data_IF_444496358189
#
_entry.id   IF_444496358189
#
_cell.length_a   1.000
_cell.length_b   1.000
_cell.length_c   1.000
_cell.angle_alpha   90.00
_cell.angle_beta   90.00
_cell.angle_gamma   90.00
#
_symmetry.space_group_name_H-M   'P 1'
#
loop_
_entity.id
_entity.type
_entity.pdbx_description
1 polymer ?
#
# COMPACT_ATOMS: atom_id res chain seq x y z
N UNK A 1 -10.61 -8.32 1.44
CA UNK A 1 -9.47 -7.11 0.75
C UNK A 1 -8.09 -7.32 1.12
N UNK A 2 -7.39 -7.36 0.14
CA UNK A 2 -5.65 -7.69 0.50
C UNK A 2 -4.53 -6.67 -0.08
N UNK A 3 -3.58 -6.59 0.33
CA UNK A 3 -2.87 -5.75 -0.55
C UNK A 3 -1.39 -6.82 -0.92
N UNK A 4 -1.23 -6.56 -1.75
CA UNK A 4 -0.33 -7.60 -2.52
C UNK A 4 1.17 -7.05 -3.24
N UNK A 5 2.15 -7.17 -2.65
CA UNK A 5 3.77 -6.71 -3.41
C UNK A 5 4.31 -7.45 -3.94
N UNK A 6 4.59 -7.25 -5.49
CA UNK A 6 5.13 -8.53 -6.37
C UNK A 6 3.84 -9.55 -6.48
N UNK A 7 4.42 -10.97 -5.70
CA UNK A 7 3.45 -11.91 -6.10
C UNK A 7 3.22 -12.36 -4.43
N UNK A 8 3.69 -11.65 -3.28
CA UNK A 8 3.78 -11.72 -2.21
C UNK A 8 2.71 -11.01 -1.36
N UNK A 9 1.68 -11.72 -0.91
CA UNK A 9 0.62 -11.36 -0.28
C UNK A 9 0.39 -10.69 1.31
N UNK A 10 0.32 -9.49 1.52
CA UNK A 10 0.59 -8.62 2.42
C UNK A 10 -0.72 -8.88 3.58
N UNK A 11 -0.74 -9.17 4.81
CA UNK A 11 -1.60 -9.07 6.02
C UNK A 11 -1.51 -8.07 6.53
N UNK A 12 -2.13 -6.61 6.58
CA UNK A 12 -2.39 -5.80 7.20
C UNK A 12 -3.09 -5.81 8.67
N UNK A 13 -2.70 -5.59 9.83
CA UNK A 13 -2.84 -5.60 11.09
C UNK A 13 -4.63 -4.07 10.71
N UNK A 14 -4.51 -3.22 10.04
CA UNK A 14 -5.81 -2.64 9.68
C UNK A 14 -5.40 -1.98 8.20
N UNK A 15 -7.05 -1.91 7.51
CA UNK A 15 -6.92 -1.74 6.31
C UNK A 15 -8.10 -1.00 5.68
N UNK A 16 -7.94 0.19 5.74
CA UNK A 16 -9.16 1.14 5.08
C UNK A 16 -9.10 1.69 3.36
N UNK A 17 -9.88 1.75 3.25
CA UNK A 17 -10.80 2.15 1.82
C UNK A 17 -10.42 3.46 2.17
N UNK A 18 -10.34 4.52 1.28
CA UNK A 18 -10.11 5.47 1.04
C UNK A 18 -10.76 5.82 -0.83
N UNK A 19 -11.22 7.38 -1.24
CA UNK A 19 -11.24 7.54 -2.43
C UNK A 19 -10.29 7.20 -3.41
N UNK A 20 -9.35 8.14 -3.50
CA UNK A 20 -8.26 7.18 -4.01
C UNK A 20 -7.10 6.41 -4.28
N UNK A 21 -7.43 5.59 -3.12
CA UNK A 21 -6.74 4.42 -2.68
C UNK A 21 -7.05 3.81 -1.18
N UNK A 22 -6.11 3.15 -0.46
CA UNK A 22 -5.84 2.67 0.89
C UNK A 22 -5.32 3.08 1.90
N UNK A 23 -5.23 2.71 3.08
CA UNK A 23 -4.32 3.16 4.38
C UNK A 23 -4.73 1.93 5.05
N UNK A 24 -2.91 1.21 5.16
CA UNK A 24 -2.65 0.27 5.79
C UNK A 24 -2.05 0.41 6.94
N UNK A 25 -2.29 -0.68 7.81
CA UNK A 25 -1.42 -0.33 8.79
C UNK A 25 -0.58 -1.91 8.82
N UNK A 26 1.05 -1.52 8.91
CA UNK A 26 1.70 -2.26 8.80
C UNK A 26 3.12 -2.72 10.07
N UNK A 27 3.55 -3.67 10.26
CA UNK A 27 4.34 -3.58 11.10
C UNK A 27 5.39 -4.99 10.64
N UNK A 28 6.87 -5.08 10.92
CA UNK A 28 7.42 -6.20 10.52
C UNK A 28 7.75 -6.45 9.11
N UNK A 29 7.65 -7.96 9.14
CA UNK A 29 7.51 -8.12 7.65
C UNK A 29 7.31 -7.35 6.49
N UNK A 30 5.67 -7.01 6.94
CA UNK A 30 4.58 -6.78 5.94
C UNK A 30 5.28 -5.10 5.58
N UNK A 31 5.32 -4.65 6.72
CA UNK A 31 6.19 -3.04 6.33
C UNK A 31 7.54 -3.35 5.33
N UNK A 32 8.45 -4.18 5.93
CA UNK A 32 9.84 -4.10 4.97
C UNK A 32 9.25 -4.79 3.55
N UNK A 33 8.34 -5.67 3.37
CA UNK A 33 8.41 -5.67 2.54
C UNK A 33 7.47 -4.54 1.14
N UNK A 34 6.70 -3.64 1.89
CA UNK A 34 5.87 -2.48 1.15
C UNK A 34 7.40 -1.80 0.86
N UNK A 35 8.03 -1.38 1.96
CA UNK A 35 9.06 -0.11 2.20
C UNK A 35 10.57 -0.92 0.78
N UNK A 36 10.57 -2.13 0.67
CA UNK A 36 11.53 -2.91 -0.34
C UNK A 36 11.10 -2.40 -1.91
N UNK A 37 9.86 -2.26 -2.25
CA UNK A 37 8.96 -2.66 -3.38
C UNK A 37 8.66 -1.00 -3.59
N UNK A 38 8.19 -0.05 -2.48
CA UNK A 38 8.97 1.33 -2.78
C UNK A 38 9.62 1.98 -3.27
N UNK A 39 10.77 1.41 -2.41
CA UNK A 39 12.39 1.82 -2.60
C UNK A 39 13.11 1.48 -3.17
N UNK A 40 13.54 0.26 -3.25
CA UNK A 40 13.97 -0.51 -3.74
C UNK A 40 13.93 -1.34 -5.25
N UNK A 41 12.77 -0.06 -5.62
CA UNK A 41 12.18 -0.30 -7.06
C UNK A 41 11.84 -2.17 -8.05
N UNK A 42 12.14 -2.93 -7.36
CA UNK A 42 12.16 -4.31 -8.13
C UNK A 42 10.58 -5.02 -8.20
N UNK A 43 9.52 -4.51 -6.91
CA UNK A 43 8.46 -4.47 -7.26
C UNK A 43 7.04 -3.67 -6.79
N UNK A 44 5.90 -3.70 -8.05
CA UNK A 44 5.02 -2.95 -7.75
C UNK A 44 4.51 -3.31 -6.22
N UNK A 45 3.56 -2.39 -5.85
CA UNK A 45 2.55 -2.56 -4.68
C UNK A 45 1.16 -2.62 -5.42
N UNK A 46 0.23 -3.71 -5.27
CA UNK A 46 -0.85 -3.71 -5.92
C UNK A 46 -1.88 -4.05 -4.96
N UNK A 47 -3.09 -3.56 -5.35
CA UNK A 47 -4.30 -3.75 -4.30
C UNK A 47 -5.45 -4.82 -5.08
N UNK A 48 -5.83 -6.10 -4.03
CA UNK A 48 -6.60 -6.61 -4.43
C UNK A 48 -7.74 -6.46 -3.31
N UNK A 49 -9.30 -6.02 -4.27
CA UNK A 49 -10.02 -5.36 -3.24
C UNK A 49 -11.39 -6.28 -4.19
N UNK A 50 -11.72 -6.84 -2.92
CA UNK A 50 -13.16 -8.09 -3.28
C UNK A 50 -13.94 -7.83 -4.47
N UNK A 51 -13.26 -8.98 -6.02
CA UNK A 51 -13.61 -9.06 -6.83
C UNK A 51 -13.31 -7.73 -7.90
N UNK A 52 -13.09 -6.69 -7.72
CA UNK A 52 -12.32 -5.60 -8.75
C UNK A 52 -10.60 -6.31 -9.00
N UNK A 53 -10.44 -6.34 -9.65
CA UNK A 53 -9.15 -6.83 -10.33
C UNK A 53 -7.72 -5.75 -9.41
N UNK A 54 -6.71 -6.75 -9.57
CA UNK A 54 -5.63 -6.05 -8.94
C UNK A 54 -5.47 -4.42 -9.74
N UNK A 55 -5.06 -3.46 -8.75
CA UNK A 55 -4.72 -1.99 -9.33
C UNK A 55 -3.28 -1.84 -8.46
N UNK A 56 -2.90 -1.16 -9.08
CA UNK A 56 -1.30 -0.49 -9.27
C UNK A 56 -1.64 0.55 -8.45
N UNK A 57 -0.93 0.64 -7.13
CA UNK A 57 -0.83 1.86 -6.19
C UNK A 57 0.52 2.53 -5.84
N UNK A 58 0.76 3.45 -5.33
CA UNK A 58 1.75 4.59 -5.11
C UNK A 58 2.06 4.54 -3.46
N UNK A 59 2.58 4.35 -2.82
CA UNK A 59 2.81 4.65 -1.32
C UNK A 59 3.08 5.77 -1.59
N UNK A 60 2.33 7.13 -1.00
CA UNK A 60 2.31 8.60 -1.05
C UNK A 60 2.25 9.05 0.32
N UNK A 61 2.66 7.71 1.40
CA UNK A 61 2.90 8.55 2.79
C UNK A 61 2.90 7.44 4.04
N UNK A 62 3.85 7.72 5.18
CA UNK A 62 4.60 6.64 5.77
C UNK A 62 4.52 7.24 7.39
N UNK A 63 3.75 7.14 7.95
CA UNK A 63 3.61 7.77 9.22
C UNK A 63 3.98 6.69 10.15
N UNK A 64 5.33 6.40 11.13
CA UNK A 64 5.52 5.28 11.81
C UNK A 64 5.00 5.95 13.31
N UNK A 65 4.47 5.24 14.38
CA UNK A 65 4.62 5.55 15.52
C UNK A 65 4.69 4.22 16.32
N UNK A 66 5.60 3.87 17.36
CA UNK A 66 5.34 2.89 18.34
C UNK A 66 6.05 1.75 17.21
N UNK A 67 5.52 0.94 17.44
CA UNK A 67 5.61 -0.77 16.73
C UNK A 67 4.86 -1.16 15.36
N UNK A 68 4.27 0.40 15.17
CA UNK A 68 3.47 -0.09 13.93
C UNK A 68 4.00 1.28 12.83
N UNK A 69 3.51 1.23 11.45
CA UNK A 69 3.40 2.11 10.80
C UNK A 69 2.22 2.25 9.74
N UNK A 70 1.39 3.77 9.56
CA UNK A 70 0.44 3.40 8.83
C UNK A 70 1.48 4.33 7.44
N UNK A 71 0.57 3.39 6.21
CA UNK A 71 1.17 3.65 5.16
C UNK A 71 0.30 4.00 4.28
N UNK A 72 -0.28 4.95 4.05
CA UNK A 72 -1.03 5.28 2.85
C UNK A 72 -0.40 5.35 1.30
N UNK A 73 -1.68 4.63 0.55
CA UNK A 73 -1.08 4.01 -0.84
C UNK A 73 -2.38 4.58 -1.68
N UNK A 74 -1.89 5.66 -2.70
CA UNK A 74 -3.09 5.98 -3.80
C UNK A 74 -2.71 4.81 -4.87
N UNK A 75 -4.08 5.29 -5.79
CA UNK A 75 -3.74 4.61 -7.09
C UNK A 75 -2.85 5.33 -8.12
N UNK A 76 -2.00 4.42 -8.69
CA UNK A 76 -1.04 4.70 -9.58
C UNK A 76 -2.00 5.66 -10.96
N UNK A 77 -1.78 6.55 -11.14
CA UNK A 77 -2.68 7.74 -11.90
C UNK A 77 -3.65 9.11 -11.61
N UNK A 78 -3.63 8.36 -10.20
CA UNK A 78 -4.71 9.56 -9.28
C UNK A 78 -3.44 10.75 -8.61
N UNK A 79 -2.86 10.97 -10.07
CA UNK A 79 -1.90 12.44 -9.34
C UNK A 79 -2.76 13.21 -9.49
N UNK A 80 -2.22 13.98 -8.18
CA UNK A 80 -2.94 15.61 -8.22
C UNK A 80 -3.10 16.23 -9.00
N UNK A 81 -4.40 16.70 -9.37
CA UNK A 81 -4.38 18.09 -10.38
C UNK A 81 -3.87 19.20 -8.95
N UNK A 82 -2.54 19.82 -9.55
CA UNK A 82 -1.84 21.05 -8.78
C UNK A 82 -3.30 21.93 -9.80
N UNK A 83 -3.96 22.48 -8.77
CA UNK A 83 -4.92 24.06 -8.93
C UNK A 83 -3.84 25.01 -8.28
#
# INVERSE_FOLDING_TARGET
>A
MELIVGTTRIVASDLQVTEGGVIARLSGAALASVLDATFGGTAAVDVWANGQGVRPMTVTGIHMTGNSSTVTLTAAGAQARLH
#
